data_IF_461707877422
#
_entry.id   IF_461707877422
#
_cell.length_a   1.000
_cell.length_b   1.000
_cell.length_c   1.000
_cell.angle_alpha   90.00
_cell.angle_beta   90.00
_cell.angle_gamma   90.00
#
_symmetry.space_group_name_H-M   'P 1'
#
loop_
_entity.id
_entity.type
_entity.pdbx_description
1 polymer ?
#
# COMPACT_ATOMS: atom_id res chain seq x y z
N UNK A 1 10.59 7.44 12.01
CA UNK A 1 11.83 6.97 12.34
C UNK A 1 12.20 5.17 12.40
N UNK A 2 13.49 4.71 11.70
CA UNK A 2 13.66 3.09 11.93
C UNK A 2 13.85 3.03 13.32
N UNK A 3 13.90 1.60 13.74
CA UNK A 3 13.93 1.63 15.04
C UNK A 3 15.48 0.57 14.99
N UNK A 4 16.31 0.21 15.67
CA UNK A 4 16.76 -0.92 15.86
C UNK A 4 16.61 -1.97 16.60
N UNK A 5 16.62 -3.22 15.74
CA UNK A 5 15.98 -3.85 15.94
C UNK A 5 16.74 -5.35 16.23
N UNK A 6 16.46 -7.15 16.37
CA UNK A 6 17.38 -8.03 16.31
C UNK A 6 16.60 -9.36 16.34
N UNK A 7 16.53 -10.26 15.39
CA UNK A 7 15.88 -11.82 15.65
C UNK A 7 16.75 -12.20 15.60
N UNK A 8 16.24 -13.46 16.68
CA UNK A 8 17.33 -14.92 17.32
C UNK A 8 16.19 -16.02 16.55
N UNK A 9 17.60 -16.38 15.54
CA UNK A 9 17.19 -17.92 15.18
C UNK A 9 17.47 -18.70 15.84
N UNK A 10 16.82 -19.68 16.49
CA UNK A 10 17.52 -20.48 17.59
C UNK A 10 17.38 -21.87 17.12
N UNK A 11 18.46 -22.56 16.77
CA UNK A 11 18.46 -23.86 16.48
C UNK A 11 18.42 -25.23 17.64
N UNK A 12 18.11 -26.16 18.04
CA UNK A 12 18.54 -27.12 18.92
C UNK A 12 19.78 -28.42 17.98
N UNK A 13 20.37 -28.99 18.79
CA UNK A 13 21.12 -29.74 18.18
C UNK A 13 20.80 -30.64 17.16
N UNK A 14 19.47 -30.93 16.94
CA UNK A 14 18.81 -31.66 15.82
C UNK A 14 18.57 -31.11 14.84
N UNK A 15 18.50 -30.34 14.72
CA UNK A 15 18.07 -29.20 13.74
C UNK A 15 17.04 -28.34 13.55
N UNK A 16 16.07 -28.66 14.55
CA UNK A 16 14.96 -27.74 14.77
C UNK A 16 15.08 -26.58 15.41
N UNK A 17 14.21 -25.65 14.50
CA UNK A 17 14.09 -24.27 14.80
C UNK A 17 12.91 -23.71 16.13
N UNK A 18 13.54 -23.18 17.36
CA UNK A 18 12.54 -22.71 18.21
C UNK A 18 11.87 -21.31 17.52
N UNK A 19 10.20 -22.20 17.72
CA UNK A 19 9.19 -20.74 17.71
C UNK A 19 8.42 -20.55 18.73
N UNK A 20 8.11 -19.04 18.74
CA UNK A 20 7.52 -18.62 20.48
C UNK A 20 6.21 -17.99 19.30
N UNK A 21 5.13 -18.30 20.06
CA UNK A 21 3.98 -17.45 19.98
C UNK A 21 3.62 -16.36 21.33
N UNK A 22 3.30 -15.17 20.28
CA UNK A 22 3.68 -13.90 21.16
C UNK A 22 2.46 -13.87 21.95
N UNK A 23 2.65 -13.60 23.41
CA UNK A 23 1.73 -13.09 24.59
C UNK A 23 0.48 -12.38 23.74
N UNK A 24 -0.88 -12.80 24.43
CA UNK A 24 -1.96 -11.61 24.21
C UNK A 24 -1.79 -10.24 24.29
N UNK A 25 -0.76 -10.03 25.69
CA UNK A 25 -0.56 -8.77 26.25
C UNK A 25 0.40 -8.07 25.27
N UNK A 26 1.24 -8.71 24.71
CA UNK A 26 1.97 -7.87 23.67
C UNK A 26 1.23 -6.62 23.15
N UNK A 27 1.33 -5.36 22.72
CA UNK A 27 0.87 -3.93 22.39
C UNK A 27 0.92 -4.28 20.91
N UNK A 28 2.22 -4.84 20.17
CA UNK A 28 1.81 -5.39 18.73
C UNK A 28 2.10 -6.67 18.56
N UNK A 29 1.40 -6.82 17.54
CA UNK A 29 1.21 -8.31 16.97
C UNK A 29 1.21 -9.51 17.86
N UNK A 30 -0.52 -9.64 18.85
CA UNK A 30 -0.27 -10.42 19.85
C UNK A 30 -0.94 -11.51 19.53
N UNK A 31 -0.32 -13.05 20.12
CA UNK A 31 -1.05 -14.39 19.65
C UNK A 31 -0.45 -14.79 17.72
N UNK A 32 0.50 -13.87 17.44
CA UNK A 32 1.17 -14.27 16.25
C UNK A 32 2.61 -15.28 16.77
N UNK A 33 2.57 -16.30 15.53
CA UNK A 33 3.60 -16.83 15.53
C UNK A 33 5.29 -16.10 15.03
N UNK A 34 6.05 -15.89 16.05
CA UNK A 34 7.70 -15.85 15.32
C UNK A 34 8.50 -16.48 15.40
N UNK A 35 10.16 -16.04 15.50
CA UNK A 35 11.28 -16.66 15.92
C UNK A 35 11.94 -16.47 17.14
N UNK A 36 12.58 -17.39 17.75
CA UNK A 36 12.67 -17.28 19.21
C UNK A 36 12.80 -16.27 19.54
N UNK A 37 13.23 -15.27 19.58
CA UNK A 37 13.26 -14.09 20.08
C UNK A 37 13.61 -13.05 18.97
N UNK A 38 12.27 -11.78 19.46
CA UNK A 38 12.64 -10.30 18.44
C UNK A 38 12.83 -9.12 19.55
N UNK A 39 13.38 -8.26 19.42
CA UNK A 39 12.99 -7.29 20.46
C UNK A 39 14.45 -5.99 19.59
N UNK A 40 14.72 -4.94 21.01
CA UNK A 40 15.55 -3.87 21.05
C UNK A 40 16.51 -3.82 21.68
N UNK A 41 17.66 -3.15 21.45
CA UNK A 41 18.52 -2.99 22.24
C UNK A 41 18.20 -1.56 23.36
N UNK A 42 18.78 -1.70 24.31
CA UNK A 42 18.55 -0.58 24.72
C UNK A 42 19.60 0.31 24.57
N UNK A 43 19.28 1.87 24.59
CA UNK A 43 20.78 2.87 25.04
C UNK A 43 21.47 3.04 26.17
N UNK A 44 22.38 1.71 26.12
CA UNK A 44 23.14 1.68 26.91
C UNK A 44 24.55 1.73 26.44
N UNK A 45 26.00 1.82 26.89
CA UNK A 45 26.99 1.42 26.04
C UNK A 45 27.12 0.31 25.39
N UNK A 46 26.47 -1.35 26.48
CA UNK A 46 27.34 -2.80 26.39
C UNK A 46 25.87 -2.72 25.10
N UNK A 47 25.10 -2.19 24.63
CA UNK A 47 23.73 -2.54 23.72
C UNK A 47 23.80 -1.96 22.26
N UNK A 48 24.62 -0.66 22.42
CA UNK A 48 24.83 0.01 21.44
C UNK A 48 26.09 -0.12 20.77
N UNK A 49 27.25 -1.04 21.41
CA UNK A 49 28.46 -1.82 20.58
C UNK A 49 28.16 -2.58 19.04
N UNK A 50 28.66 -1.02 18.10
CA UNK A 50 28.62 -1.97 16.83
C UNK A 50 29.53 -2.66 16.63
N UNK A 51 30.67 -3.19 17.11
CA UNK A 51 31.62 -3.96 16.83
C UNK A 51 31.22 -5.66 16.33
N UNK A 52 30.90 -6.35 15.11
CA UNK A 52 30.86 -7.40 15.26
C UNK A 52 29.04 -8.13 16.14
N UNK A 53 28.48 -6.57 15.44
CA UNK A 53 26.84 -6.78 16.16
C UNK A 53 26.75 -7.07 17.78
N UNK A 54 27.85 -7.01 18.36
CA UNK A 54 27.65 -7.07 19.40
C UNK A 54 26.75 -6.55 20.35
N UNK A 55 26.93 -5.48 20.80
CA UNK A 55 25.55 -4.93 21.25
C UNK A 55 24.02 -5.77 20.66
N UNK A 56 23.74 -5.65 19.76
CA UNK A 56 21.97 -7.08 19.68
C UNK A 56 22.83 -8.19 20.21
N UNK A 57 23.64 -8.55 20.03
CA UNK A 57 24.19 -9.93 20.88
C UNK A 57 23.58 -10.43 22.41
N UNK A 58 24.29 -8.83 22.81
CA UNK A 58 24.02 -8.82 24.56
C UNK A 58 22.47 -8.37 24.92
N UNK A 59 21.58 -7.46 23.74
CA UNK A 59 20.41 -7.22 24.05
C UNK A 59 19.53 -8.54 23.76
N UNK A 60 20.12 -9.49 22.85
CA UNK A 60 19.80 -10.97 22.47
C UNK A 60 19.89 -12.05 23.31
N UNK A 61 21.01 -11.74 24.31
CA UNK A 61 20.73 -12.88 25.24
C UNK A 61 19.81 -12.43 26.86
N UNK A 62 19.89 -10.91 26.98
CA UNK A 62 19.18 -10.11 27.85
C UNK A 62 17.47 -10.46 27.73
N UNK A 63 16.87 -10.75 26.43
CA UNK A 63 15.85 -11.12 26.29
C UNK A 63 15.31 -12.39 26.20
N UNK A 64 16.44 -13.20 25.69
CA UNK A 64 16.40 -14.64 25.67
C UNK A 64 15.85 -15.24 26.96
N UNK A 65 17.05 -14.76 28.22
CA UNK A 65 16.38 -15.12 29.57
C UNK A 65 15.47 -14.37 30.04
N UNK A 66 14.45 -12.89 30.03
CA UNK A 66 13.17 -12.54 30.25
C UNK A 66 12.25 -13.05 29.40
N UNK A 67 12.29 -13.24 28.08
CA UNK A 67 10.70 -13.91 27.87
C UNK A 67 11.24 -15.92 27.86
N UNK A 68 12.05 -16.45 27.07
CA UNK A 68 12.10 -18.14 27.39
C UNK A 68 13.12 -18.47 28.59
N UNK A 69 13.49 -17.41 29.40
CA UNK A 69 13.86 -18.30 30.90
C UNK A 69 15.17 -19.18 30.52
N UNK A 70 16.26 -19.12 28.94
CA UNK A 70 16.71 -19.50 29.05
C UNK A 70 17.81 -18.60 30.08
N UNK A 71 18.68 -19.81 30.89
CA UNK A 71 19.44 -19.48 31.79
C UNK A 71 20.63 -18.79 31.00
N UNK A 72 21.72 -17.55 31.50
CA UNK A 72 22.45 -17.05 31.01
C UNK A 72 23.88 -17.64 31.16
N UNK A 73 24.24 -18.55 31.91
CA UNK A 73 25.42 -19.49 32.13
C UNK A 73 25.30 -20.36 31.29
N UNK A 74 24.15 -20.90 30.56
CA UNK A 74 24.23 -22.27 29.75
C UNK A 74 24.51 -21.32 28.16
N UNK A 75 24.63 -19.94 28.18
CA UNK A 75 24.66 -19.55 26.43
C UNK A 75 25.67 -18.22 26.48
N UNK A 76 25.90 -17.94 25.44
CA UNK A 76 27.17 -16.37 25.62
C UNK A 76 27.03 -15.91 24.02
N UNK A 77 27.26 -14.78 23.92
CA UNK A 77 27.37 -13.96 22.51
C UNK A 77 28.18 -14.85 21.53
N UNK A 78 29.14 -15.94 21.92
CA UNK A 78 29.81 -16.45 20.78
C UNK A 78 29.20 -17.81 20.15
N UNK A 79 28.14 -18.24 21.15
CA UNK A 79 26.89 -19.04 20.36
C UNK A 79 25.87 -18.20 19.25
N UNK A 80 26.17 -17.21 19.38
CA UNK A 80 25.73 -16.16 17.78
C UNK A 80 26.84 -16.13 16.92
N UNK A 81 26.04 -16.15 15.35
CA UNK A 81 26.20 -15.70 14.16
C UNK A 81 25.72 -14.88 13.45
N UNK A 82 26.32 -13.27 13.42
CA UNK A 82 25.40 -12.32 13.12
C UNK A 82 25.08 -12.49 11.32
N UNK A 83 24.24 -12.41 11.03
CA UNK A 83 24.01 -13.21 9.41
C UNK A 83 23.65 -11.76 8.33
N UNK A 84 22.89 -11.15 8.55
CA UNK A 84 22.67 -10.05 7.94
C UNK A 84 21.46 -8.43 8.52
N UNK A 85 21.40 -7.53 7.75
CA UNK A 85 20.31 -6.99 8.30
C UNK A 85 19.19 -6.55 7.21
N UNK A 86 18.45 -6.55 7.47
CA UNK A 86 16.45 -6.50 6.86
C UNK A 86 16.13 -4.75 7.47
N UNK A 87 15.62 -4.08 6.35
CA UNK A 87 15.30 -3.08 6.63
C UNK A 87 13.55 -3.22 6.98
N UNK A 88 12.25 -3.33 7.19
CA UNK A 88 11.13 -3.39 6.91
C UNK A 88 10.10 -2.35 7.77
N UNK A 89 8.79 -1.83 7.17
CA UNK A 89 7.88 -1.87 8.12
C UNK A 89 6.65 -2.68 8.33
N UNK A 90 5.96 -3.18 9.24
CA UNK A 90 4.91 -4.07 9.18
C UNK A 90 4.03 -3.14 10.41
N UNK A 91 2.67 -2.59 9.70
CA UNK A 91 1.32 -2.55 10.10
C UNK A 91 0.50 -3.73 10.67
N UNK A 92 -0.08 -3.38 11.97
CA UNK A 92 -0.54 -4.02 12.50
C UNK A 92 -2.23 -4.05 12.45
N UNK A 93 -2.11 -1.88 12.80
CA UNK A 93 -3.73 -1.82 12.46
C UNK A 93 -3.13 -0.04 12.07
N UNK A 94 -4.14 1.03 12.52
CA UNK A 94 -4.16 2.17 11.80
C UNK A 94 -3.17 2.39 13.38
N UNK A 95 -3.15 2.48 14.44
CA UNK A 95 -2.10 3.17 15.37
C UNK A 95 -0.66 2.21 15.44
N UNK A 96 -0.51 1.42 15.43
CA UNK A 96 0.41 0.70 15.73
C UNK A 96 1.30 0.11 13.82
N UNK A 97 2.35 0.89 14.15
CA UNK A 97 3.40 0.37 12.68
C UNK A 97 4.80 0.06 13.22
N UNK A 98 4.87 -0.98 13.45
CA UNK A 98 6.50 -1.31 13.34
C UNK A 98 7.51 -1.06 12.37
N UNK A 99 8.48 -0.04 12.56
CA UNK A 99 10.00 0.14 11.39
C UNK A 99 10.97 0.04 11.73
N UNK A 100 11.71 -1.27 11.21
CA UNK A 100 12.88 -1.89 11.74
C UNK A 100 14.01 -2.04 10.88
N UNK A 101 15.51 -1.54 11.66
CA UNK A 101 16.27 -2.55 10.91
C UNK A 101 17.07 -3.60 11.57
N UNK A 102 16.50 -4.92 11.46
CA UNK A 102 16.54 -5.91 12.11
C UNK A 102 17.51 -6.53 11.71
N UNK A 103 18.88 -6.45 12.69
CA UNK A 103 19.84 -7.71 12.64
C UNK A 103 19.46 -9.04 12.82
N UNK A 104 19.75 -9.81 12.07
CA UNK A 104 19.15 -11.68 11.57
C UNK A 104 20.40 -12.40 12.97
N UNK A 105 20.08 -12.53 13.61
CA UNK A 105 20.98 -13.93 14.37
C UNK A 105 20.65 -14.94 14.35
N UNK A 106 21.71 -16.18 13.99
CA UNK A 106 21.38 -17.47 13.97
C UNK A 106 22.39 -17.96 15.12
N UNK A 107 21.68 -19.14 16.19
CA UNK A 107 22.09 -19.49 17.10
C UNK A 107 21.71 -21.14 17.46
N UNK A 108 22.74 -21.66 17.39
CA UNK A 108 22.79 -23.60 18.25
C UNK A 108 23.07 -23.78 19.20
N UNK A 109 21.42 -23.69 20.02
CA UNK A 109 22.12 -24.42 21.61
C UNK A 109 20.78 -25.46 22.19
N UNK A 110 21.74 -26.45 22.82
CA UNK A 110 20.18 -26.93 23.63
C UNK A 110 20.04 -26.58 24.32
N UNK A 111 18.87 -26.17 24.83
CA UNK A 111 18.50 -24.98 26.20
C UNK A 111 17.24 -25.17 26.97
N UNK A 112 16.92 -25.45 28.14
CA UNK A 112 15.97 -25.91 28.90
C UNK A 112 14.87 -24.25 28.42
N UNK A 113 13.63 -24.38 28.06
CA UNK A 113 13.08 -23.24 28.53
C UNK A 113 11.92 -22.99 29.55
N UNK A 114 11.92 -22.05 30.70
CA UNK A 114 11.00 -21.24 31.36
C UNK A 114 10.38 -19.99 31.15
N UNK A 115 9.67 -20.42 29.92
CA UNK A 115 8.69 -19.37 29.44
C UNK A 115 8.05 -18.53 30.27
N UNK A 116 7.97 -17.28 30.16
CA UNK A 116 7.78 -15.87 30.50
C UNK A 116 6.05 -15.93 29.98
N UNK A 117 4.81 -16.19 30.75
CA UNK A 117 3.43 -16.23 30.34
C UNK A 117 2.68 -14.72 29.84
N UNK A 118 3.82 -13.86 30.46
CA UNK A 118 3.19 -12.45 30.02
C UNK A 118 3.96 -11.79 28.57
N UNK A 119 4.98 -13.02 28.28
CA UNK A 119 5.55 -12.67 26.69
C UNK A 119 5.37 -13.27 25.79
N UNK A 120 5.80 -14.83 26.45
CA UNK A 120 4.97 -15.72 25.47
C UNK A 120 4.32 -16.69 25.93
N UNK A 121 2.96 -16.91 24.83
CA UNK A 121 2.05 -17.64 25.20
C UNK A 121 2.58 -19.21 24.99
N UNK A 122 3.14 -19.69 23.84
CA UNK A 122 3.45 -20.96 23.84
C UNK A 122 4.85 -20.96 22.89
N UNK A 123 5.40 -21.91 22.99
CA UNK A 123 6.49 -22.28 22.25
C UNK A 123 6.42 -23.65 21.26
N UNK A 124 7.34 -23.53 20.02
CA UNK A 124 7.66 -25.16 19.47
C UNK A 124 9.11 -25.08 18.63
N UNK A 125 9.36 -26.54 18.58
CA UNK A 125 9.96 -27.11 17.93
C UNK A 125 9.89 -27.37 16.67
N UNK A 126 10.60 -26.76 15.43
CA UNK A 126 9.80 -27.15 14.09
C UNK A 126 11.44 -27.67 13.29
N UNK A 127 10.97 -28.67 12.63
CA UNK A 127 12.26 -28.52 11.31
C UNK A 127 11.84 -27.78 10.03
N UNK A 128 12.20 -27.79 9.00
CA UNK A 128 12.22 -27.00 7.96
C UNK A 128 11.05 -27.36 7.00
N UNK A 129 10.72 -28.44 6.88
CA UNK A 129 9.39 -29.06 6.23
C UNK A 129 8.67 -28.69 7.01
N UNK A 130 8.19 -28.58 8.50
CA UNK A 130 7.32 -28.03 9.14
C UNK A 130 7.00 -26.58 9.24
N UNK A 131 8.35 -25.61 9.17
CA UNK A 131 8.38 -24.17 9.02
C UNK A 131 8.12 -23.71 7.35
N UNK A 132 8.25 -24.84 6.10
CA UNK A 132 7.68 -23.94 5.07
C UNK A 132 6.34 -24.60 5.09
N UNK A 133 5.15 -25.66 5.60
CA UNK A 133 4.26 -25.66 5.95
C UNK A 133 3.36 -24.68 6.71
N UNK A 134 4.05 -24.38 7.83
CA UNK A 134 3.48 -23.11 8.36
C UNK A 134 3.31 -21.63 7.48
N UNK A 135 4.03 -21.77 6.57
CA UNK A 135 4.42 -20.20 6.01
C UNK A 135 3.47 -20.41 4.52
N UNK A 136 2.93 -21.59 3.79
CA UNK A 136 1.96 -21.80 3.27
C UNK A 136 0.31 -21.88 3.78
N UNK A 137 0.05 -22.39 5.21
CA UNK A 137 -1.14 -22.58 5.47
C UNK A 137 -1.78 -20.98 5.37
N UNK A 138 -3.41 -21.33 5.45
CA UNK A 138 -4.11 -20.13 5.78
C UNK A 138 -4.77 -20.73 7.18
N UNK A 139 -4.04 -19.72 8.16
CA UNK A 139 -4.15 -19.83 9.50
C UNK A 139 -5.40 -19.14 9.93
N UNK A 140 -5.79 -18.52 11.11
CA UNK A 140 -6.79 -17.76 11.53
C UNK A 140 -5.52 -16.55 12.16
N UNK A 141 -5.96 -15.41 12.06
CA UNK A 141 -4.84 -14.00 12.25
C UNK A 141 -4.32 -14.09 13.66
N UNK A 142 -4.92 -14.31 14.55
CA UNK A 142 -4.20 -15.16 16.11
C UNK A 142 -3.55 -16.27 16.24
N UNK A 143 -3.24 -16.74 14.82
CA UNK A 143 -2.26 -17.99 14.65
C UNK A 143 -0.99 -18.01 13.39
N UNK A 144 -1.50 -16.45 13.13
CA UNK A 144 -0.69 -16.18 11.60
C UNK A 144 1.01 -16.44 12.34
N UNK A 145 1.62 -16.18 11.31
CA UNK A 145 3.53 -16.05 11.18
C UNK A 145 3.41 -14.77 10.94
N UNK A 146 4.10 -13.77 12.43
CA UNK A 146 4.56 -12.54 12.33
C UNK A 146 5.02 -12.38 10.93
N UNK A 147 4.45 -10.73 10.52
CA UNK A 147 5.21 -10.51 8.86
C UNK A 147 6.96 -10.42 8.47
N UNK A 148 7.81 -10.37 9.46
CA UNK A 148 9.13 -9.92 9.64
C UNK A 148 9.68 -11.23 9.94
N UNK A 149 9.03 -12.51 10.37
CA UNK A 149 9.55 -13.91 10.41
C UNK A 149 9.16 -14.75 9.37
N UNK A 150 7.83 -14.31 8.32
CA UNK A 150 7.39 -14.60 7.51
C UNK A 150 8.73 -14.39 6.43
N UNK A 151 9.04 -12.94 6.25
CA UNK A 151 9.82 -12.38 5.24
C UNK A 151 11.39 -12.92 5.52
N UNK A 152 11.84 -12.73 6.61
CA UNK A 152 13.14 -13.46 6.88
C UNK A 152 13.18 -15.26 6.43
N UNK A 153 12.35 -16.32 6.67
CA UNK A 153 11.59 -17.30 6.37
C UNK A 153 11.64 -17.40 4.97
N UNK A 154 11.09 -16.58 4.50
CA UNK A 154 10.65 -16.93 2.75
C UNK A 154 11.68 -16.03 2.37
N UNK A 155 12.51 -15.03 2.39
CA UNK A 155 13.12 -14.38 1.33
C UNK A 155 14.61 -13.82 1.71
N UNK A 156 15.23 -14.07 3.13
CA UNK A 156 16.36 -13.56 3.58
C UNK A 156 17.15 -15.03 4.19
N UNK A 157 16.25 -16.00 4.59
CA UNK A 157 17.04 -17.69 5.01
C UNK A 157 17.05 -18.36 3.91
N UNK A 158 18.57 -18.66 3.55
CA UNK A 158 18.69 -19.10 2.74
C UNK A 158 18.60 -21.16 2.96
N UNK A 159 18.27 -22.08 2.16
CA UNK A 159 18.53 -23.03 2.66
C UNK A 159 19.86 -23.92 3.68
N UNK A 160 21.41 -23.36 2.88
CA UNK A 160 22.21 -23.46 3.63
C UNK A 160 22.28 -23.03 4.96
N UNK A 161 21.47 -21.92 4.99
CA UNK A 161 21.26 -21.88 6.95
C UNK A 161 20.96 -22.56 7.68
N UNK A 162 20.25 -24.07 6.91
CA UNK A 162 19.45 -24.78 8.00
C UNK A 162 20.44 -26.34 8.09
N UNK A 163 21.59 -26.05 6.65
CA UNK A 163 22.59 -27.42 6.26
C UNK A 163 23.87 -26.62 7.85
N UNK A 164 23.93 -25.41 7.78
CA UNK A 164 24.67 -25.02 8.01
C UNK A 164 24.86 -24.76 9.98
N UNK A 165 23.74 -24.58 10.34
CA UNK A 165 23.09 -24.29 11.42
C UNK A 165 24.08 -24.65 13.09
N UNK A 166 24.50 -25.28 12.68
CA UNK A 166 25.41 -26.17 13.82
C UNK A 166 26.79 -25.79 13.45
N UNK A 167 27.54 -25.06 12.36
CA UNK A 167 28.89 -24.76 12.01
C UNK A 167 28.89 -23.44 11.84
N UNK A 168 29.12 -22.43 12.89
CA UNK A 168 29.64 -20.82 12.90
C UNK A 168 30.70 -20.36 11.76
N UNK A 169 31.58 -21.11 11.28
CA UNK A 169 32.25 -20.84 10.06
C UNK A 169 31.63 -20.78 9.08
N UNK A 170 30.81 -21.93 8.48
CA UNK A 170 30.02 -22.12 7.04
C UNK A 170 29.12 -20.76 7.21
N UNK A 171 28.49 -20.44 8.56
CA UNK A 171 27.79 -19.56 8.56
C UNK A 171 27.99 -18.40 8.52
N UNK A 172 29.10 -17.72 8.89
CA UNK A 172 30.01 -16.66 8.68
C UNK A 172 30.82 -16.41 7.04
N UNK A 173 30.70 -17.47 6.09
CA UNK A 173 30.94 -17.34 5.02
C UNK A 173 29.56 -17.30 4.35
N UNK A 174 28.21 -17.08 4.20
CA UNK A 174 26.84 -17.04 4.29
C UNK A 174 26.56 -15.87 4.72
N UNK A 175 27.22 -15.29 5.48
CA UNK A 175 26.98 -13.72 6.11
C UNK A 175 27.31 -12.88 5.46
N UNK A 176 26.86 -11.57 5.57
CA UNK A 176 27.39 -10.45 4.97
C UNK A 176 26.66 -8.89 5.51
N UNK A 177 26.75 -7.85 5.62
CA UNK A 177 26.81 -6.86 6.61
C UNK A 177 25.96 -5.64 5.26
N UNK A 178 25.43 -5.90 4.73
CA UNK A 178 24.38 -5.28 4.13
C UNK A 178 22.40 -5.13 4.24
N UNK A 179 22.33 -4.09 4.15
CA UNK A 179 20.96 -4.34 4.55
C UNK A 179 20.18 -4.39 3.17
N UNK A 180 19.20 -5.25 3.21
CA UNK A 180 17.92 -5.89 2.34
C UNK A 180 16.86 -4.57 2.63
N UNK A 181 16.53 -4.01 2.08
CA UNK A 181 15.31 -3.62 1.85
C UNK A 181 14.28 -4.07 1.64
N UNK A 182 13.05 -4.39 2.08
CA UNK A 182 12.00 -5.57 2.34
C UNK A 182 10.76 -4.66 1.76
N UNK A 183 10.95 -3.13 2.43
CA UNK A 183 9.61 -2.39 2.07
C UNK A 183 8.87 -2.71 3.50
N UNK A 184 7.33 -2.31 3.17
CA UNK A 184 6.18 -3.04 3.83
C UNK A 184 6.27 -4.31 3.51
N UNK A 185 6.33 -4.76 4.87
CA UNK A 185 5.82 -6.44 4.50
C UNK A 185 4.38 -6.86 5.73
N UNK A 186 3.82 -5.85 5.87
CA UNK A 186 1.96 -6.35 6.55
C UNK A 186 1.77 -7.26 5.68
N UNK A 187 1.40 -6.82 4.20
CA UNK A 187 0.81 -8.47 3.47
C UNK A 187 1.67 -9.34 3.16
N UNK A 188 2.58 -9.83 4.32
CA UNK A 188 3.15 -10.88 4.54
C UNK A 188 2.50 -12.45 5.61
N UNK A 189 1.18 -11.25 5.98
CA UNK A 189 0.27 -11.95 6.80
C UNK A 189 -0.95 -12.53 6.11
N UNK A 190 -0.98 -13.87 6.68
CA UNK A 190 -1.78 -14.68 5.51
C UNK A 190 -3.35 -14.14 6.10
N UNK A 191 -4.21 -13.61 5.00
CA UNK A 191 -5.01 -12.93 4.88
C UNK A 191 -5.03 -11.51 5.24
N UNK A 192 -3.65 -10.75 4.85
CA UNK A 192 -3.45 -9.51 4.73
C UNK A 192 -4.24 -9.63 2.98
N UNK A 193 -5.97 -9.21 3.18
CA UNK A 193 -6.52 -8.80 1.86
C UNK A 193 -5.79 -7.64 1.09
N UNK A 194 -4.92 -7.03 1.83
CA UNK A 194 -4.01 -6.01 1.16
C UNK A 194 -3.22 -6.70 -0.23
N UNK A 195 -2.70 -8.00 0.59
CA UNK A 195 -1.71 -8.99 -0.66
C UNK A 195 -2.05 -9.37 -2.29
N UNK A 196 -3.55 -9.46 -2.17
CA UNK A 196 -4.30 -9.87 -3.62
C UNK A 196 -4.57 -8.54 -3.90
N UNK A 197 -5.03 -7.49 -3.59
CA UNK A 197 -5.09 -6.12 -3.61
C UNK A 197 -4.16 -5.20 -4.73
N UNK A 198 -2.55 -5.36 -3.93
CA UNK A 198 -1.96 -5.18 -4.61
C UNK A 198 -1.27 -5.59 -5.92
N UNK A 199 -1.42 -6.98 -5.82
CA UNK A 199 -1.65 -8.29 -7.19
C UNK A 199 -2.41 -8.05 -8.35
N UNK A 200 -3.77 -7.57 -7.73
CA UNK A 200 -4.82 -7.35 -8.72
C UNK A 200 -4.71 -6.14 -9.56
N UNK A 201 -4.07 -5.09 -8.45
CA UNK A 201 -3.95 -3.80 -9.38
C UNK A 201 -2.73 -4.02 -10.41
N UNK A 202 -1.29 -4.84 -10.02
CA UNK A 202 -0.63 -4.97 -10.95
C UNK A 202 -0.82 -5.39 -12.09
N UNK A 203 -2.13 -6.47 -12.07
CA UNK A 203 -1.62 -7.65 -13.14
C UNK A 203 -3.00 -6.44 -14.39
N UNK A 204 -4.22 -6.09 -13.48
CA UNK A 204 -4.89 -5.24 -14.34
C UNK A 204 -4.85 -3.70 -15.01
N UNK A 205 -3.67 -2.95 -14.19
CA UNK A 205 -2.91 -1.59 -14.66
C UNK A 205 -2.41 -1.74 -16.23
N UNK A 206 -1.75 -2.52 -16.07
CA UNK A 206 -1.02 -2.69 -17.56
C UNK A 206 -2.37 -2.64 -18.93
N UNK A 207 -3.58 -3.54 -18.64
CA UNK A 207 -4.45 -4.00 -19.50
C UNK A 207 -5.36 -2.79 -19.41
N UNK A 208 -5.68 -1.63 -18.38
CA UNK A 208 -6.67 -0.86 -18.74
C UNK A 208 -5.57 0.39 -19.32
N UNK A 209 -3.92 0.68 -19.14
CA UNK A 209 -3.12 1.38 -19.76
C UNK A 209 -3.58 1.14 -20.97
N UNK A 210 -3.05 -0.16 -22.06
CA UNK A 210 -3.17 0.02 -23.09
C UNK A 210 -4.39 0.33 -23.93
N UNK A 211 -5.69 -0.14 -23.12
CA UNK A 211 -6.75 0.27 -23.62
C UNK A 211 -7.19 2.45 -24.15
N UNK A 212 -6.12 2.60 -22.66
CA UNK A 212 -6.36 4.55 -22.29
C UNK A 212 -5.44 4.75 -24.03
N UNK A 213 -4.28 4.35 -23.84
CA UNK A 213 -3.10 4.43 -24.85
C UNK A 213 -3.89 3.92 -26.51
N UNK A 214 -4.81 3.00 -26.94
CA UNK A 214 -5.25 3.00 -28.09
C UNK A 214 -6.10 3.63 -28.27
N UNK A 215 -6.83 3.89 -27.21
CA UNK A 215 -7.81 5.30 -27.44
C UNK A 215 -7.63 6.71 -28.01
N UNK A 216 -6.92 6.80 -26.95
CA UNK A 216 -6.58 8.60 -27.27
C UNK A 216 -5.25 8.36 -28.48
N UNK A 217 -4.08 7.60 -28.77
CA UNK A 217 -3.31 7.65 -29.96
C UNK A 217 -4.33 7.15 -31.45
N UNK A 218 -5.67 6.75 -31.09
CA UNK A 218 -6.34 6.71 -32.58
C UNK A 218 -7.03 8.38 -33.35
N UNK A 219 -6.26 9.22 -32.70
CA UNK A 219 -6.79 10.74 -33.19
C UNK A 219 -5.50 10.58 -34.50
N UNK A 220 -6.19 11.19 -35.43
CA UNK A 220 -5.92 11.40 -36.80
C UNK A 220 -4.59 12.87 -36.66
N UNK A 221 -4.72 13.47 -35.47
CA UNK A 221 -3.95 14.62 -35.77
C UNK A 221 -2.98 14.11 -34.14
N UNK A 222 -1.42 13.89 -34.59
CA UNK A 222 -0.54 13.59 -33.97
C UNK A 222 -0.50 14.61 -33.04
N UNK A 223 -0.10 16.11 -33.04
CA UNK A 223 -0.23 16.70 -31.96
C UNK A 223 -1.21 16.76 -30.75
N UNK A 224 -2.41 16.81 -31.39
CA UNK A 224 -3.52 16.48 -30.21
C UNK A 224 -3.87 14.74 -29.51
N UNK A 225 -3.01 13.83 -30.23
CA UNK A 225 -2.87 13.02 -29.60
C UNK A 225 -1.63 12.45 -28.82
N UNK A 226 -0.58 13.48 -28.85
CA UNK A 226 0.32 13.99 -27.94
C UNK A 226 0.10 14.25 -26.53
N UNK A 227 -0.53 15.82 -26.95
CA UNK A 227 -1.14 16.30 -25.73
C UNK A 227 -2.24 15.69 -24.92
N UNK A 228 -3.02 14.98 -25.41
CA UNK A 228 -3.86 13.88 -24.50
C UNK A 228 -3.04 12.85 -23.80
N UNK A 229 -1.73 12.21 -24.44
CA UNK A 229 -1.12 11.02 -23.59
C UNK A 229 -0.13 11.78 -22.91
N UNK A 230 0.33 13.32 -22.91
CA UNK A 230 1.10 13.84 -21.85
C UNK A 230 0.93 13.31 -20.46
N UNK A 231 -0.15 13.57 -20.29
CA UNK A 231 -0.31 13.17 -18.41
C UNK A 231 -0.37 11.55 -18.21
N UNK A 232 -1.12 11.17 -18.81
CA UNK A 232 -0.71 9.65 -18.87
C UNK A 232 0.42 8.81 -19.20
N UNK A 233 1.29 9.81 -19.60
CA UNK A 233 2.86 9.34 -19.85
C UNK A 233 3.39 9.62 -18.49
N UNK A 234 3.11 10.88 -17.50
CA UNK A 234 3.17 11.25 -16.76
C UNK A 234 3.10 9.92 -15.74
N UNK A 235 2.81 8.75 -15.75
CA UNK A 235 2.22 7.83 -14.39
C UNK A 235 1.09 8.43 -13.76
N UNK A 236 1.14 7.81 -12.65
CA UNK A 236 -0.13 7.73 -11.69
C UNK A 236 -0.38 6.20 -10.95
N UNK A 237 -1.06 6.07 -10.23
CA UNK A 237 -1.53 4.66 -9.35
C UNK A 237 -2.89 4.09 -10.15
N UNK A 238 -3.84 4.98 -10.81
CA UNK A 238 -4.75 4.59 -11.90
C UNK A 238 -5.78 3.70 -10.89
N UNK A 239 -6.16 4.42 -9.62
CA UNK A 239 -6.95 4.07 -8.68
C UNK A 239 -8.41 4.11 -9.05
N UNK A 240 -8.78 5.01 -9.96
CA UNK A 240 -10.02 5.21 -10.38
C UNK A 240 -10.25 4.39 -11.19
N UNK A 241 -8.95 3.95 -12.20
CA UNK A 241 -9.55 3.40 -13.70
C UNK A 241 -9.64 1.33 -13.44
N UNK A 242 -8.89 1.21 -11.81
CA UNK A 242 -8.75 -0.13 -11.17
C UNK A 242 -9.91 -0.42 -10.44
N UNK A 243 -10.50 0.36 -10.14
CA UNK A 243 -11.44 0.40 -9.38
C UNK A 243 -13.05 -0.76 -9.42
N UNK A 244 -13.42 -0.58 -10.77
CA UNK A 244 -14.27 -0.93 -11.32
C UNK A 244 -13.59 -2.41 -10.83
N UNK A 245 -12.98 -2.73 -11.81
CA UNK A 245 -12.51 -4.48 -11.35
C UNK A 245 -12.50 -4.80 -10.25
N UNK A 246 -11.49 -4.15 -9.15
CA UNK A 246 -11.50 -5.04 -8.16
C UNK A 246 -12.88 -5.31 -6.98
N UNK A 247 -13.50 -4.17 -7.47
CA UNK A 247 -15.09 -4.31 -6.92
C UNK A 247 -15.76 -5.53 -7.64
N UNK A 248 -15.70 -5.59 -8.37
CA UNK A 248 -16.75 -6.77 -9.13
C UNK A 248 -15.42 -7.95 -9.37
N UNK A 249 -14.14 -7.90 -8.69
CA UNK A 249 -13.76 -9.24 -8.72
C UNK A 249 -14.00 -9.96 -6.74
N UNK A 250 -14.55 -8.17 -5.93
CA UNK A 250 -14.60 -8.63 -4.34
C UNK A 250 -16.16 -8.67 -5.01
N UNK A 251 -17.54 -8.61 -5.76
CA UNK A 251 -18.69 -8.57 -5.22
C UNK A 251 -19.43 -9.94 -6.01
N UNK A 252 -18.45 -10.54 -7.49
CA UNK A 252 -19.28 -11.59 -7.92
C UNK A 252 -17.86 -12.24 -9.42
N UNK A 253 -18.44 -12.04 -10.58
CA UNK A 253 -17.52 -12.63 -11.63
C UNK A 253 -16.92 -11.17 -12.11
N UNK A 254 -15.41 -11.20 -12.58
CA UNK A 254 -15.07 -10.11 -13.06
C UNK A 254 -15.61 -10.21 -14.78
N UNK A 255 -15.75 -9.09 -15.64
CA UNK A 255 -16.62 -8.97 -16.79
C UNK A 255 -15.22 -7.99 -17.62
N UNK A 256 -15.00 -8.19 -18.84
CA UNK A 256 -13.88 -8.10 -19.40
C UNK A 256 -14.08 -6.62 -19.57
N UNK A 257 -15.62 -6.19 -20.18
CA UNK A 257 -16.36 -4.73 -19.76
C UNK A 257 -15.72 -3.83 -18.39
N UNK A 258 -14.89 -4.63 -17.77
CA UNK A 258 -14.47 -3.53 -16.61
C UNK A 258 -13.78 -2.64 -16.67
N UNK A 259 -12.72 -3.13 -17.62
CA UNK A 259 -11.60 -2.72 -18.23
C UNK A 259 -11.37 -1.36 -19.28
N UNK A 260 -12.49 -1.94 -19.93
CA UNK A 260 -12.97 -0.64 -20.92
C UNK A 260 -13.87 0.65 -20.24
N UNK A 261 -14.66 0.13 -19.20
CA UNK A 261 -14.78 1.24 -17.81
C UNK A 261 -13.99 2.00 -17.43
N UNK A 262 -13.21 1.12 -17.10
CA UNK A 262 -11.71 1.93 -16.18
C UNK A 262 -11.19 2.86 -17.20
N UNK A 263 -10.84 1.93 -18.36
CA UNK A 263 -10.11 3.23 -19.23
C UNK A 263 -10.63 4.47 -19.89
N UNK A 264 -12.41 4.43 -19.79
CA UNK A 264 -12.68 5.72 -19.72
C UNK A 264 -13.13 6.53 -18.63
N UNK A 265 -12.67 6.05 -17.55
CA UNK A 265 -13.42 7.05 -16.36
C UNK A 265 -11.77 7.20 -15.83
N UNK A 266 -10.86 6.75 -16.21
CA UNK A 266 -9.26 7.47 -16.34
C UNK A 266 -9.53 8.23 -17.12
N UNK A 267 -9.54 8.14 -18.62
CA UNK A 267 -9.82 9.25 -19.65
C UNK A 267 -10.82 10.76 -19.10
N UNK A 268 -11.91 10.55 -18.52
CA UNK A 268 -12.21 11.51 -17.78
C UNK A 268 -11.46 12.04 -16.84
N UNK A 269 -10.96 11.45 -15.81
CA UNK A 269 -9.94 12.04 -15.38
C UNK A 269 -8.82 12.63 -15.68
N UNK A 270 -8.30 12.44 -16.86
CA UNK A 270 -7.30 13.03 -17.31
C UNK A 270 -7.59 14.53 -18.18
N UNK A 271 -8.95 14.18 -18.52
CA UNK A 271 -9.69 15.83 -19.35
C UNK A 271 -10.10 16.36 -17.88
N UNK A 272 -10.58 16.36 -16.59
CA UNK A 272 -10.62 17.05 -15.38
C UNK A 272 -9.32 17.64 -14.96
N UNK A 273 -8.46 17.52 -15.53
CA UNK A 273 -6.86 17.38 -15.12
C UNK A 273 -6.26 18.46 -15.69
N UNK A 274 -6.83 17.98 -17.35
CA UNK A 274 -5.96 18.94 -17.67
C UNK A 274 -7.10 20.26 -17.85
N UNK A 275 -8.39 20.65 -17.77
CA UNK A 275 -8.74 21.59 -17.52
C UNK A 275 -8.98 22.19 -16.10
N UNK A 276 -8.81 21.40 -14.94
CA UNK A 276 -8.51 21.75 -13.85
C UNK A 276 -6.74 22.81 -13.75
N UNK A 277 -5.27 22.11 -14.41
CA UNK A 277 -4.60 23.15 -14.51
C UNK A 277 -4.58 24.12 -15.51
N UNK A 278 -5.75 24.04 -15.98
CA UNK A 278 -5.76 25.70 -16.68
C UNK A 278 -6.98 26.63 -16.29
N UNK A 279 -7.46 26.12 -15.35
CA UNK A 279 -8.47 27.49 -14.48
C UNK A 279 -7.95 27.66 -13.34
N UNK A 280 -6.81 26.42 -12.87
CA UNK A 280 -6.16 26.70 -11.52
C UNK A 280 -4.64 27.89 -12.12
N UNK A 281 -4.25 28.15 -12.83
CA UNK A 281 -3.62 28.33 -13.63
C UNK A 281 -1.45 27.30 -13.73
N UNK A 282 -1.92 26.13 -12.67
CA UNK A 282 -1.05 24.98 -12.49
C UNK A 282 0.05 25.03 -13.73
N UNK A 283 1.26 25.35 -13.41
CA UNK A 283 2.43 25.13 -14.38
C UNK A 283 3.16 23.77 -14.15
N UNK A 284 2.70 22.69 -13.27
CA UNK A 284 3.20 21.88 -13.32
C UNK A 284 2.32 20.85 -12.78
N UNK A 285 2.10 18.85 -13.35
CA UNK A 285 1.68 17.92 -12.62
C UNK A 285 2.31 17.30 -12.90
N UNK A 286 2.33 16.18 -12.03
CA UNK A 286 3.05 15.10 -11.95
C UNK A 286 4.44 15.09 -12.20
N UNK A 287 5.21 16.60 -11.93
CA UNK A 287 6.83 16.71 -12.13
C UNK A 287 7.07 17.01 -13.59
N UNK A 288 5.72 17.29 -14.77
CA UNK A 288 6.22 18.02 -15.82
C UNK A 288 5.21 18.75 -15.98
N UNK A 289 5.52 19.68 -16.92
CA UNK A 289 4.83 20.83 -17.41
C UNK A 289 3.16 20.34 -18.03
N UNK A 290 2.66 21.14 -17.38
CA UNK A 290 0.70 21.17 -17.30
C UNK A 290 0.77 21.19 -19.26
N UNK A 291 -0.08 20.77 -19.46
CA UNK A 291 -0.45 20.13 -21.02
C UNK A 291 -0.74 21.44 -22.09
N UNK A 292 -0.88 22.49 -20.81
CA UNK A 292 -1.36 24.18 -21.44
C UNK A 292 0.32 24.85 -21.68
N UNK A 293 0.61 24.21 -20.61
CA UNK A 293 2.15 25.10 -20.63
C UNK A 293 3.14 24.48 -21.65
N UNK A 294 2.92 23.23 -22.39
CA UNK A 294 3.74 22.19 -23.28
C UNK A 294 3.06 22.52 -24.41
N UNK A 295 1.98 22.63 -24.60
CA UNK A 295 1.35 22.79 -25.97
C UNK A 295 0.50 23.66 -26.38
N UNK A 296 0.02 24.84 -25.50
CA UNK A 296 -0.52 25.72 -25.58
C UNK A 296 -2.00 25.57 -24.83
N UNK A 297 -2.15 26.66 -24.49
CA UNK A 297 -3.98 26.59 -23.98
C UNK A 297 -4.74 25.88 -25.23
N UNK A 298 -4.86 26.75 -26.23
CA UNK A 298 -5.96 25.84 -27.36
C UNK A 298 -5.76 24.35 -27.72
N UNK A 299 -4.34 24.05 -27.67
CA UNK A 299 -4.51 22.75 -27.65
C UNK A 299 -4.63 22.18 -26.31
N UNK A 300 -4.50 22.44 -25.21
CA UNK A 300 -5.23 21.46 -23.57
C UNK A 300 -6.13 21.45 -24.16
N UNK A 301 -7.32 22.83 -24.03
CA UNK A 301 -8.92 23.06 -24.29
C UNK A 301 -9.33 21.94 -25.00
N UNK A 302 -8.76 21.85 -26.41
CA UNK A 302 -9.03 20.53 -27.59
C UNK A 302 -8.94 18.95 -26.83
N UNK A 303 -7.59 19.29 -26.50
CA UNK A 303 -7.53 17.79 -25.56
C UNK A 303 -8.02 17.11 -24.55
N UNK A 304 -8.94 17.89 -23.89
CA UNK A 304 -9.27 17.54 -22.52
C UNK A 304 -11.37 17.35 -23.39
N UNK A 305 -11.53 18.61 -24.48
CA UNK A 305 -12.70 18.07 -25.28
C UNK A 305 -12.79 16.83 -25.51
N UNK A 306 -11.52 16.35 -26.49
CA UNK A 306 -11.26 14.78 -27.25
C UNK A 306 -11.34 13.98 -26.13
N UNK A 307 -10.77 14.10 -25.59
CA UNK A 307 -11.07 13.06 -24.48
C UNK A 307 -11.86 12.82 -23.34
N UNK A 308 -12.90 13.35 -23.19
CA UNK A 308 -14.21 13.50 -23.21
C UNK A 308 -15.38 12.60 -23.98
N UNK A 309 -14.74 12.95 -25.32
CA UNK A 309 -15.91 12.24 -26.09
C UNK A 309 -15.24 10.82 -26.69
N UNK A 310 -14.26 10.84 -26.45
CA UNK A 310 -13.46 9.32 -26.39
C UNK A 310 -13.41 8.54 -25.57
N UNK A 311 -13.60 9.24 -23.86
CA UNK A 311 -14.05 8.05 -23.10
C UNK A 311 -15.31 7.44 -23.26
N UNK A 312 -16.41 8.65 -24.13
CA UNK A 312 -17.82 7.87 -24.22
C UNK A 312 -17.89 6.91 -25.74
N UNK A 313 -16.53 7.09 -26.52
CA UNK A 313 -16.74 6.15 -27.97
C UNK A 313 -16.41 4.65 -26.75
N UNK A 314 -15.21 5.01 -26.19
CA UNK A 314 -14.61 3.28 -25.39
C UNK A 314 -15.94 2.91 -24.30
N UNK A 315 -17.19 3.73 -23.70
CA UNK A 315 -17.96 3.08 -23.43
C UNK A 315 -18.61 2.15 -24.26
N UNK A 316 -18.93 2.86 -25.26
CA UNK A 316 -19.99 1.98 -26.22
C UNK A 316 -19.75 1.08 -26.95
N UNK A 317 -18.30 1.05 -27.27
CA UNK A 317 -17.31 -0.30 -27.64
C UNK A 317 -17.16 -1.30 -26.37
N UNK A 318 -17.28 -1.01 -25.08
CA UNK A 318 -16.68 -2.23 -24.18
C UNK A 318 -17.08 -3.40 -24.39
N UNK A 319 -16.06 -4.53 -23.84
CA UNK A 319 -15.95 -5.48 -24.67
C UNK A 319 -17.42 -6.43 -24.13
N UNK A 320 -17.97 -7.16 -24.42
CA UNK A 320 -19.14 -8.23 -23.87
C UNK A 320 -20.00 -7.44 -22.98
N UNK A 321 -20.55 -6.18 -23.60
CA UNK A 321 -21.25 -5.13 -23.17
C UNK A 321 -23.00 -5.47 -23.97
N UNK A 322 -24.03 -5.59 -23.57
CA UNK A 322 -24.91 -5.14 -24.60
C UNK A 322 -25.48 -3.85 -24.78
N UNK A 323 -26.41 -3.58 -25.68
CA UNK A 323 -26.77 -1.75 -25.65
C UNK A 323 -27.27 -1.51 -24.28
N UNK A 324 -28.54 -2.82 -24.26
CA UNK A 324 -28.70 -2.20 -22.77
C UNK A 324 -28.27 -2.21 -21.32
N UNK A 325 -26.73 -2.82 -21.59
CA UNK A 325 -25.83 -2.34 -20.42
C UNK A 325 -25.48 -0.37 -20.75
N UNK A 326 -25.03 -0.72 -21.75
CA UNK A 326 -24.30 0.70 -22.23
C UNK A 326 -25.18 2.05 -22.13
N UNK A 327 -26.55 2.06 -22.26
CA UNK A 327 -27.48 3.65 -22.24
C UNK A 327 -27.08 3.69 -20.79
N UNK A 328 -27.72 2.68 -19.85
CA UNK A 328 -28.11 2.85 -18.08
C UNK A 328 -26.23 3.28 -17.49
N UNK A 329 -25.42 2.81 -18.50
CA UNK A 329 -23.75 3.51 -17.92
C UNK A 329 -23.38 4.48 -18.35
N UNK A 330 -23.51 4.84 -19.57
CA UNK A 330 -23.18 6.32 -20.11
C UNK A 330 -23.95 7.45 -19.48
N UNK A 331 -25.76 7.01 -18.99
CA UNK A 331 -26.26 8.29 -18.63
C UNK A 331 -25.26 8.29 -17.01
N UNK A 332 -25.20 7.35 -16.68
CA UNK A 332 -24.22 7.29 -15.30
C UNK A 332 -23.34 7.94 -15.07
N UNK A 333 -22.35 7.54 -16.30
CA UNK A 333 -20.88 8.72 -16.09
C UNK A 333 -21.09 9.76 -16.55
N UNK A 334 -22.04 10.12 -17.71
CA UNK A 334 -22.54 11.90 -17.67
C UNK A 334 -22.93 12.47 -16.82
N UNK A 335 -23.67 11.82 -15.51
CA UNK A 335 -24.36 11.90 -14.15
C UNK A 335 -23.27 12.88 -12.96
N UNK A 336 -22.13 11.59 -13.38
CA UNK A 336 -20.94 11.77 -12.77
C UNK A 336 -19.78 13.15 -12.94
N UNK A 337 -19.49 13.17 -14.85
CA UNK A 337 -19.22 14.27 -15.41
C UNK A 337 -19.72 15.54 -14.57
N UNK A 338 -21.01 15.68 -15.25
CA UNK A 338 -21.51 16.94 -14.64
C UNK A 338 -21.18 17.14 -13.19
N UNK A 339 -21.39 16.31 -12.02
CA UNK A 339 -20.96 16.39 -10.55
C UNK A 339 -19.85 16.49 -10.28
N UNK A 340 -18.74 16.16 -11.36
CA UNK A 340 -17.67 16.68 -11.06
C UNK A 340 -17.70 18.38 -11.61
N UNK A 341 -18.19 18.90 -12.83
CA UNK A 341 -17.87 20.40 -12.96
C UNK A 341 -18.95 21.12 -12.31
N UNK A 342 -19.89 20.60 -11.27
CA UNK A 342 -20.65 21.35 -10.51
C UNK A 342 -19.96 21.89 -9.06
N UNK A 343 -18.81 20.17 -8.37
CA UNK A 343 -17.55 20.60 -7.37
C UNK A 343 -16.88 21.47 -7.76
N UNK A 344 -16.30 21.46 -9.37
CA UNK A 344 -15.26 22.32 -9.56
C UNK A 344 -15.45 23.72 -9.66
N UNK A 345 -16.57 23.77 -9.74
CA UNK A 345 -17.14 25.32 -9.85
C UNK A 345 -17.75 25.62 -7.90
N UNK A 346 -17.88 25.26 -7.64
CA UNK A 346 -18.01 25.10 -5.61
C UNK A 346 -16.58 25.52 -5.67
N UNK A 347 -15.35 25.17 -5.94
CA UNK A 347 -14.14 25.11 -5.45
C UNK A 347 -13.70 26.42 -5.89
N UNK A 348 -13.88 27.13 -7.23
CA UNK A 348 -13.36 28.03 -7.68
C UNK A 348 -14.22 29.17 -6.55
N UNK A 349 -15.77 29.47 -6.55
CA UNK A 349 -16.84 29.93 -5.94
C UNK A 349 -15.67 30.13 -4.97
N UNK A 350 -15.61 29.22 -3.75
CA UNK A 350 -15.15 29.24 -2.10
C UNK A 350 -13.93 29.82 -2.23
N UNK A 351 -13.05 30.31 -3.54
CA UNK A 351 -12.09 31.24 -3.31
C UNK A 351 -12.28 32.53 -2.88
N UNK A 352 -12.94 33.29 -3.42
CA UNK A 352 -14.12 34.61 -3.36
C UNK A 352 -14.92 34.54 -1.77
N UNK A 353 -14.89 33.42 -1.27
CA UNK A 353 -15.77 33.37 -0.38
C UNK A 353 -15.28 33.88 0.95
N UNK A 354 -16.01 34.78 1.92
CA UNK A 354 -15.42 34.84 3.34
C UNK A 354 -15.39 33.92 4.58
N UNK A 355 -16.70 33.13 3.93
CA UNK A 355 -17.29 32.03 5.30
C UNK A 355 -17.21 31.19 4.26
N UNK A 356 -16.88 29.94 4.32
CA UNK A 356 -17.01 28.09 4.11
C UNK A 356 -17.32 27.40 4.80
N UNK A 357 -18.68 27.12 5.16
CA UNK A 357 -18.92 25.89 5.94
C UNK A 357 -18.19 24.18 5.96
N UNK A 358 -17.98 23.85 7.02
CA UNK A 358 -17.94 22.05 7.03
C UNK A 358 -18.68 21.23 5.98
N UNK A 359 -19.91 21.87 6.36
CA UNK A 359 -20.99 21.55 4.59
C UNK A 359 -20.97 21.76 3.50
N UNK A 360 -20.77 22.74 3.38
CA UNK A 360 -20.27 23.28 1.84
C UNK A 360 -18.98 22.72 1.71
N UNK A 361 -17.94 22.62 2.33
CA UNK A 361 -16.78 22.40 1.65
C UNK A 361 -16.68 20.57 1.42
N UNK A 362 -17.57 19.56 2.55
CA UNK A 362 -18.10 18.59 2.09
C UNK A 362 -19.10 18.16 0.77
N UNK A 363 -19.71 18.86 0.55
CA UNK A 363 -20.60 18.93 -0.74
C UNK A 363 -19.66 19.57 -1.78
N UNK A 364 -18.79 19.96 -1.77
CA UNK A 364 -17.42 20.01 -3.02
C UNK A 364 -16.67 19.30 -3.00
N UNK A 365 -16.26 18.89 -1.64
CA UNK A 365 -15.42 17.96 -2.34
C UNK A 365 -15.88 15.98 -2.47
N UNK A 366 -17.55 15.87 -2.20
CA UNK A 366 -18.01 14.82 -2.66
C UNK A 366 -17.95 15.42 -3.92
N UNK A 367 -19.01 16.10 -4.48
CA UNK A 367 -18.72 16.33 -6.23
C UNK A 367 -17.75 16.31 -7.05
N UNK A 368 -16.09 17.29 -6.59
CA UNK A 368 -15.37 17.33 -7.47
C UNK A 368 -14.23 15.96 -7.30
N UNK A 369 -14.29 15.01 -6.24
CA UNK A 369 -13.37 14.01 -5.94
C UNK A 369 -14.75 12.77 -5.78
N UNK A 370 -15.19 12.56 -4.83
CA UNK A 370 -15.80 11.50 -3.88
C UNK A 370 -16.75 11.04 -5.21
N UNK A 371 -17.30 11.67 -6.07
CA UNK A 371 -18.11 10.96 -7.21
C UNK A 371 -17.57 10.28 -8.08
N UNK A 372 -16.41 10.38 -8.34
CA UNK A 372 -15.42 9.54 -9.20
C UNK A 372 -15.07 7.65 -8.70
N UNK A 373 -15.09 7.93 -7.73
CA UNK A 373 -14.89 6.91 -6.88
C UNK A 373 -16.51 5.96 -6.34
N UNK A 374 -17.18 6.79 -5.88
CA UNK A 374 -18.31 6.54 -5.97
C UNK A 374 -19.02 5.64 -7.43
N UNK A 375 -18.92 6.40 -8.22
CA UNK A 375 -19.14 5.82 -9.64
C UNK A 375 -18.44 4.43 -10.02
N UNK A 376 -17.20 4.44 -9.63
CA UNK A 376 -16.43 3.30 -9.84
C UNK A 376 -16.91 1.92 -8.96
N UNK A 377 -17.08 1.65 -8.15
CA UNK A 377 -17.49 1.13 -7.19
C UNK A 377 -19.12 0.61 -7.13
N UNK A 378 -20.05 1.66 -7.68
CA UNK A 378 -21.65 1.10 -8.43
C UNK A 378 -21.26 0.41 -9.48
N UNK A 379 -20.78 1.03 -10.42
CA UNK A 379 -20.50 0.38 -11.99
C UNK A 379 -19.89 -0.89 -12.33
N UNK A 380 -18.50 -0.87 -10.76
CA UNK A 380 -18.15 -2.41 -10.59
C UNK A 380 -19.09 -3.10 -10.25
N UNK A 381 -19.85 -3.30 -9.02
CA UNK A 381 -20.76 -4.22 -8.85
C UNK A 381 -21.89 -4.36 -9.86
N UNK A 382 -22.60 -3.60 -10.29
CA UNK A 382 -23.91 -3.68 -11.52
C UNK A 382 -23.22 -4.45 -12.54
N UNK A 383 -21.89 -4.12 -12.94
CA UNK A 383 -21.60 -4.95 -14.23
C UNK A 383 -21.21 -6.49 -14.40
N UNK A 384 -20.63 -6.88 -12.61
CA UNK A 384 -20.57 -7.92 -11.91
C UNK A 384 -21.67 -8.88 -11.86
N UNK A 385 -23.07 -8.64 -11.65
CA UNK A 385 -23.98 -8.89 -11.42
C UNK A 385 -24.38 -8.92 -10.12
N UNK A 386 -23.74 -8.16 -9.56
CA UNK A 386 -24.61 -7.78 -7.80
C UNK A 386 -25.62 -7.71 -7.47
N UNK A 387 -26.00 -7.92 -6.84
CA UNK A 387 -27.80 -7.86 -6.32
C UNK A 387 -27.52 -6.14 -5.66
N UNK A 388 -29.31 -5.58 -5.78
CA UNK A 388 -29.00 -4.11 -6.02
C UNK A 388 -28.79 -3.34 -4.46
N UNK A 389 -28.86 -4.83 -3.26
CA UNK A 389 -28.81 -4.45 -1.93
C UNK A 389 -27.01 -3.96 -2.34
N UNK A 390 -26.41 -4.85 -2.68
CA UNK A 390 -24.73 -4.96 -2.66
C UNK A 390 -24.06 -3.82 -3.65
N UNK A 391 -25.31 -3.59 -4.73
CA UNK A 391 -24.66 -2.47 -5.65
C UNK A 391 -24.74 -1.35 -4.85
N UNK A 392 -26.03 -1.00 -3.70
CA UNK A 392 -25.90 0.24 -3.07
C UNK A 392 -24.69 0.46 -1.66
N UNK A 393 -24.84 -0.60 -1.11
CA UNK A 393 -23.54 -0.97 -0.13
C UNK A 393 -21.88 -0.05 -0.86
N UNK A 394 -21.92 -0.77 -1.66
CA UNK A 394 -20.58 -0.46 -2.75
C UNK A 394 -20.69 0.91 -3.35
N UNK A 395 -21.64 1.48 -3.75
CA UNK A 395 -21.72 3.31 -4.24
C UNK A 395 -21.55 3.81 -2.72
N UNK A 396 -21.99 3.84 -1.22
CA UNK A 396 -21.96 4.09 -0.16
C UNK A 396 -20.50 4.06 0.09
N UNK A 397 -19.58 3.11 0.18
CA UNK A 397 -18.26 2.72 0.42
C UNK A 397 -17.71 3.34 -0.49
N UNK A 398 -18.02 3.63 -1.71
CA UNK A 398 -17.00 4.13 -2.86
C UNK A 398 -17.41 5.84 -2.29
N UNK A 399 -18.25 6.34 -2.03
CA UNK A 399 -18.21 7.01 -1.94
C UNK A 399 -17.73 7.49 -0.50
N UNK A 400 -17.21 7.24 0.78
CA UNK A 400 -16.49 7.49 2.00
C UNK A 400 -15.20 7.31 1.63
N UNK A 401 -14.93 6.21 0.48
CA UNK A 401 -13.52 6.19 0.05
C UNK A 401 -12.90 6.90 -0.45
N UNK A 402 -13.58 8.30 -1.71
CA UNK A 402 -13.37 9.10 -2.18
C UNK A 402 -13.21 10.30 -0.94
N UNK A 403 -14.29 10.37 -0.02
CA UNK A 403 -14.58 11.29 0.86
C UNK A 403 -12.81 11.65 1.52
N UNK A 404 -12.35 9.93 2.22
CA UNK A 404 -11.33 9.93 2.96
C UNK A 404 -10.43 10.22 2.28
N UNK A 405 -10.16 9.58 0.75
CA UNK A 405 -9.12 10.15 -0.17
C UNK A 405 -8.85 11.45 -0.38
N UNK A 406 -9.65 12.76 -0.48
CA UNK A 406 -9.54 14.04 -0.63
C UNK A 406 -9.37 14.57 0.58
N UNK A 407 -9.74 14.33 2.16
CA UNK A 407 -9.30 14.75 3.18
C UNK A 407 -7.87 14.39 3.67
N UNK A 408 -7.29 13.20 3.03
CA UNK A 408 -6.14 12.39 3.12
C UNK A 408 -4.92 13.78 2.44
N UNK A 409 -5.60 13.84 1.32
CA UNK A 409 -4.58 14.38 0.57
C UNK A 409 -4.95 16.11 0.89
N UNK A 410 -5.56 16.44 1.24
CA UNK A 410 -5.08 18.03 2.05
C UNK A 410 -4.78 18.22 3.24
N UNK A 411 -4.89 16.92 4.14
CA UNK A 411 -3.92 16.68 5.18
C UNK A 411 -2.45 16.64 4.75
N UNK A 412 -1.42 15.76 3.95
CA UNK A 412 -0.67 15.43 2.80
C UNK A 412 -0.24 17.00 2.46
N UNK A 413 -0.79 17.61 1.56
CA UNK A 413 -0.68 18.68 0.99
C UNK A 413 0.35 19.48 2.71
N UNK A 414 -0.39 20.32 3.56
CA UNK A 414 -0.26 20.53 4.70
C UNK A 414 1.28 19.85 5.30
N UNK A 415 1.01 18.84 5.92
CA UNK A 415 2.35 17.98 6.86
C UNK A 415 3.41 17.65 5.88
N UNK A 416 3.14 17.61 4.59
CA UNK A 416 4.51 16.59 4.17
C UNK A 416 5.23 17.66 3.52
N UNK A 417 6.75 17.18 2.86
CA UNK A 417 7.76 17.83 2.58
C UNK A 417 7.52 18.38 0.95
N UNK A 418 7.78 19.99 0.16
CA UNK A 418 7.76 19.80 -0.98
C UNK A 418 9.05 18.64 -1.74
N UNK A 419 10.13 17.60 -1.65
CA UNK A 419 10.25 16.49 -2.33
C UNK A 419 9.45 15.41 -2.05
N UNK A 420 8.49 14.92 -1.15
CA UNK A 420 7.62 13.82 -1.22
C UNK A 420 6.76 14.10 -1.95
N UNK A 421 5.62 15.24 -2.03
CA UNK A 421 4.61 16.27 -2.92
C UNK A 421 5.07 16.12 -4.48
N UNK A 422 5.82 16.59 -4.93
CA UNK A 422 6.45 16.69 -6.00
C UNK A 422 5.70 18.00 -6.16
N UNK A 423 5.16 19.14 -5.62
CA UNK A 423 4.73 20.81 -5.53
C UNK A 423 4.93 20.88 -4.08
N UNK A 424 5.40 22.83 -4.03
CA UNK A 424 5.33 23.60 -3.31
C UNK A 424 4.37 22.82 -1.83
N UNK A 425 4.68 22.60 -0.92
CA UNK A 425 4.07 21.96 0.47
C UNK A 425 3.27 23.51 0.71
N UNK A 426 1.91 23.02 0.77
CA UNK A 426 1.08 23.89 1.32
C UNK A 426 0.41 24.71 0.29
N UNK A 427 0.65 24.02 -1.33
CA UNK A 427 0.34 24.95 -2.13
C UNK A 427 -1.63 25.48 -2.20
N UNK A 428 -2.02 24.55 -1.43
CA UNK A 428 -3.33 24.65 -1.22
C UNK A 428 -4.12 26.00 -0.81
N UNK A 429 -3.44 25.72 0.43
CA UNK A 429 -3.10 27.52 1.40
C UNK A 429 -2.69 28.47 0.70
N UNK A 430 -1.55 28.60 -0.20
CA UNK A 430 -1.39 29.36 -0.94
C UNK A 430 -2.31 30.12 -2.02
N UNK A 431 -2.86 29.12 -2.37
CA UNK A 431 -4.10 29.43 -3.57
C UNK A 431 -4.86 30.23 -2.98
N UNK A 432 -4.86 30.07 -1.59
CA UNK A 432 -6.34 30.70 -0.99
C UNK A 432 -7.59 29.45 -1.26
N UNK A 433 -7.23 27.98 -1.33
CA UNK A 433 -8.19 27.27 -1.04
C UNK A 433 -9.07 26.95 0.17
N UNK A 434 -10.15 26.79 0.09
CA UNK A 434 -10.91 26.29 1.69
C UNK A 434 -11.02 25.26 2.02
N UNK A 435 -9.84 24.78 1.81
CA UNK A 435 -10.02 23.14 3.05
C UNK A 435 -10.32 23.01 4.46
N UNK A 436 -10.80 21.83 4.88
CA UNK A 436 -11.06 21.89 6.35
C UNK A 436 -10.21 21.85 7.11
N UNK A 437 -8.87 22.46 7.05
CA UNK A 437 -7.59 22.48 7.70
C UNK A 437 -7.71 24.21 7.83
N UNK A 438 -8.44 24.51 6.86
CA UNK A 438 -8.04 26.71 6.82
C UNK A 438 -9.86 26.53 7.38
N UNK A 439 -10.68 25.86 7.61
CA UNK A 439 -12.54 26.40 8.09
C UNK A 439 -11.82 26.22 9.49
N UNK A 440 -11.64 25.11 10.20
CA UNK A 440 -11.21 25.06 11.41
C UNK A 440 -9.93 25.77 12.13
#
# INVERSE_FOLDING_TARGET
>A
AFHRAFSVLLFNSKGEMLLQQRSGEKVTFPHVWANACCSHPLYSPEELDEANAMGVKRAALRKLEQELGIDPSTVSTDDMTFMTKMRYAARMNQEWIEREVDHILVMCADVELAVNPNEVADVMWVNQEALEAMLVEDRPPEQAVAPWFRCIASRIMNPAWWEGFNNPMALKELADDEIHDMGDVTDLLPNAEGADLLTSIMEVKPLIEERIETSLRASRHERLGDAMMHLVEGGGKRMRATLPWLVGKAVGDTHAGLLDIGAAIETVHNFTLVHDDIMDDDELRRGRNAVHIEYGMPTAINAGDAMLAIAFERLVQAENLTPTDVAPLVNRIAWMVRRVSEGQQLDIEFEDRLEVSEEDYLEMIEGKTAVMFWICAEIGARISGAGEETVQLMADWGKALGLCFQLMDDVIDVLSDSATLGKPAGSDIAQGKRTLMVIH
#
